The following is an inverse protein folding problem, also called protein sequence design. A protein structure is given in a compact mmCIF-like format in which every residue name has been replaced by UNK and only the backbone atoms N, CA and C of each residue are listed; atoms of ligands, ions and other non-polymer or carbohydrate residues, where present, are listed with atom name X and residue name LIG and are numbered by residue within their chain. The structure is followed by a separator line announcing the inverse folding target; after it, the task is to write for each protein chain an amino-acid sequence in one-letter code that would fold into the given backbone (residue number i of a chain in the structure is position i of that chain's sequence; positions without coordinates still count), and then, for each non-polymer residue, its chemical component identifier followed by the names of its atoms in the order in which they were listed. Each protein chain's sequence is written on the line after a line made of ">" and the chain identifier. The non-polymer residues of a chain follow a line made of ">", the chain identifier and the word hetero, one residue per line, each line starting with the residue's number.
data_IF_840120827719
#
_entry.id   IF_840120827719
#
_cell.length_a   1.000
_cell.length_b   1.000
_cell.length_c   1.000
_cell.angle_alpha   90.00
_cell.angle_beta   90.00
_cell.angle_gamma   90.00
#
_symmetry.space_group_name_H-M   'P 1'
#
loop_
_entity.id
_entity.type
_entity.pdbx_description
1 polymer ?
#
# COMPACT_ATOMS: atom_id res chain seq x y z
N UNK A 1 1.87 -7.10 -16.58
CA UNK A 1 2.42 -7.36 -14.95
C UNK A 1 1.46 -8.19 -14.52
N UNK A 2 0.59 -7.62 -13.66
CA UNK A 2 -0.71 -8.32 -12.78
C UNK A 2 -0.67 -9.65 -13.51
N UNK A 3 -1.38 -9.45 -14.72
CA UNK A 3 -1.70 -10.68 -15.73
C UNK A 3 -0.55 -11.76 -15.79
N UNK A 4 0.24 -11.91 -15.63
CA UNK A 4 1.45 -13.00 -15.94
C UNK A 4 1.29 -13.54 -14.51
N UNK A 5 1.08 -12.92 -13.48
CA UNK A 5 1.65 -13.68 -12.03
C UNK A 5 -0.10 -14.39 -12.02
N UNK A 6 -1.42 -13.89 -12.68
CA UNK A 6 -2.57 -14.53 -12.20
C UNK A 6 -2.29 -15.84 -13.56
N UNK A 7 -1.72 -15.86 -14.65
CA UNK A 7 -1.39 -16.91 -15.36
C UNK A 7 -0.38 -17.74 -15.01
N UNK A 8 0.92 -17.48 -14.20
CA UNK A 8 1.58 -18.77 -13.22
C UNK A 8 0.36 -18.91 -12.19
N UNK A 9 -0.28 -18.69 -11.41
CA UNK A 9 -1.43 -18.86 -10.65
C UNK A 9 -2.27 -19.85 -11.05
N UNK A 10 -2.78 -19.86 -12.56
CA UNK A 10 -3.95 -20.38 -13.05
C UNK A 10 -3.33 -22.00 -13.58
N UNK A 11 -1.90 -21.84 -14.26
CA UNK A 11 -0.83 -23.01 -14.37
C UNK A 11 -0.55 -23.80 -13.44
N UNK A 12 -0.11 -23.22 -12.18
CA UNK A 12 -0.03 -24.26 -11.16
C UNK A 12 -1.48 -24.81 -10.45
N UNK A 13 -2.23 -24.24 -9.98
CA UNK A 13 -3.60 -24.83 -10.09
C UNK A 13 -3.65 -26.33 -11.34
N UNK A 14 -4.18 -26.08 -12.25
CA UNK A 14 -3.71 -26.70 -13.58
C UNK A 14 -3.06 -28.30 -13.36
N UNK A 15 -1.87 -27.96 -12.82
CA UNK A 15 -0.66 -28.77 -12.67
C UNK A 15 -0.53 -29.46 -11.77
N UNK A 16 -1.42 -28.79 -10.58
CA UNK A 16 -1.78 -29.50 -8.72
C UNK A 16 -3.16 -30.35 -9.10
N UNK A 17 -3.99 -30.32 -10.00
CA UNK A 17 -5.31 -30.92 -10.62
C UNK A 17 -4.97 -31.97 -11.48
N UNK A 18 -4.00 -31.37 -12.30
CA UNK A 18 -3.79 -32.30 -13.13
C UNK A 18 -2.48 -34.13 -12.50
N UNK A 19 -1.85 -33.55 -11.67
CA UNK A 19 -1.18 -34.42 -10.38
C UNK A 19 -1.91 -35.16 -9.80
N UNK A 20 -2.83 -34.78 -8.87
CA UNK A 20 -4.07 -34.61 -7.86
C UNK A 20 -5.02 -35.92 -8.96
N UNK A 21 -5.47 -35.58 -10.03
CA UNK A 21 -6.18 -36.76 -10.37
C UNK A 21 -5.43 -38.17 -10.96
N UNK A 22 -3.83 -37.42 -11.41
CA UNK A 22 -2.87 -39.11 -11.61
C UNK A 22 -2.65 -39.92 -10.36
N UNK A 23 -2.50 -38.91 -9.61
CA UNK A 23 -2.19 -39.75 -8.19
C UNK A 23 -3.88 -40.44 -7.80
N UNK A 24 -4.69 -39.99 -7.91
CA UNK A 24 -5.80 -40.51 -7.85
C UNK A 24 -6.49 -41.50 -8.77
N UNK A 25 -6.08 -41.88 -9.76
CA UNK A 25 -5.98 -42.79 -10.63
C UNK A 25 -5.17 -43.95 -10.38
N UNK A 26 -3.99 -43.72 -10.04
CA UNK A 26 -2.91 -44.88 -9.88
C UNK A 26 -3.34 -45.63 -8.51
N UNK A 27 -3.69 -44.96 -7.76
CA UNK A 27 -3.53 -45.49 -6.14
C UNK A 27 -5.35 -46.13 -6.19
N UNK A 28 -6.44 -45.53 -7.29
CA UNK A 28 -7.49 -46.64 -7.53
C UNK A 28 -7.48 -47.71 -8.53
N UNK A 29 -6.46 -47.73 -9.11
CA UNK A 29 -5.81 -49.03 -10.15
C UNK A 29 -5.12 -50.09 -9.38
N UNK A 30 -4.62 -49.65 -8.29
CA UNK A 30 -3.75 -50.52 -7.59
C UNK A 30 -4.19 -51.73 -7.32
N UNK A 31 -5.67 -51.55 -6.22
CA UNK A 31 -6.24 -52.59 -5.68
C UNK A 31 -7.31 -53.52 -6.91
N UNK A 32 -6.78 -52.81 -7.93
CA UNK A 32 -7.60 -53.47 -9.09
C UNK A 32 -6.73 -54.89 -9.67
N UNK A 33 -5.45 -53.92 -9.65
CA UNK A 33 -4.27 -54.89 -10.30
C UNK A 33 -3.79 -55.66 -9.20
N UNK A 34 -3.84 -55.40 -7.91
CA UNK A 34 -3.33 -56.29 -6.88
C UNK A 34 -4.46 -57.53 -6.55
N UNK A 35 -5.40 -57.88 -6.87
CA UNK A 35 -6.55 -58.63 -7.05
C UNK A 35 -6.01 -59.60 -7.72
N UNK A 36 -5.38 -59.18 -8.80
CA UNK A 36 -5.38 -60.47 -9.85
C UNK A 36 -3.80 -60.78 -10.16
N UNK A 37 -2.95 -60.48 -8.81
CA UNK A 37 -1.58 -61.45 -8.62
C UNK A 37 -1.63 -62.40 -7.62
N UNK A 38 -0.92 -63.53 -7.13
CA UNK A 38 -1.23 -64.80 -6.29
C UNK A 38 -0.96 -63.91 -4.85
N UNK A 39 -0.02 -62.59 -4.87
CA UNK A 39 0.81 -62.36 -4.02
C UNK A 39 -0.76 -60.68 -3.19
N UNK A 40 -1.92 -60.50 -3.96
CA UNK A 40 -2.35 -59.74 -3.96
C UNK A 40 -2.78 -59.78 -2.29
N UNK A 41 -3.23 -60.91 -2.14
CA UNK A 41 -3.45 -60.88 -0.15
C UNK A 41 -2.95 -60.62 1.03
N UNK A 42 -1.24 -60.77 0.49
CA UNK A 42 -0.38 -60.13 1.07
C UNK A 42 -0.54 -58.59 1.29
N UNK A 43 -0.58 -58.00 0.37
CA UNK A 43 -0.25 -56.65 -0.21
C UNK A 43 -1.89 -56.22 0.45
N UNK A 44 -3.36 -56.76 0.43
CA UNK A 44 -4.38 -56.38 1.11
C UNK A 44 -3.97 -56.42 2.53
N UNK A 45 -3.35 -57.37 3.24
CA UNK A 45 -3.62 -57.55 4.70
C UNK A 45 -2.50 -56.33 4.77
N UNK A 46 -1.19 -56.24 4.43
CA UNK A 46 -0.68 -55.03 4.51
C UNK A 46 -0.94 -53.17 4.47
N UNK A 47 -1.84 -53.13 3.45
CA UNK A 47 -2.81 -52.01 3.50
C UNK A 47 -3.97 -52.05 4.47
N UNK A 48 -4.21 -53.22 5.21
CA UNK A 48 -5.16 -52.71 6.12
C UNK A 48 -4.93 -51.81 6.99
N UNK A 49 -3.74 -51.37 7.35
CA UNK A 49 -3.08 -50.23 8.18
C UNK A 49 -3.35 -48.96 7.32
N UNK A 50 -3.69 -48.69 6.32
CA UNK A 50 -3.56 -47.35 5.71
C UNK A 50 -3.83 -47.60 3.74
N UNK A 51 -4.58 -48.54 3.49
CA UNK A 51 -4.95 -48.46 1.68
C UNK A 51 -5.62 -47.42 1.25
N UNK A 52 -5.51 -46.93 0.38
CA UNK A 52 -6.55 -46.72 -0.93
C UNK A 52 -7.95 -47.17 -0.84
N UNK A 53 -8.13 -46.65 0.22
CA UNK A 53 -9.93 -46.47 0.98
C UNK A 53 -10.61 -45.96 -0.47
N UNK A 54 -11.47 -46.19 -0.76
CA UNK A 54 -12.60 -45.24 -1.79
C UNK A 54 -13.19 -43.86 -1.10
N UNK A 55 -12.94 -43.94 0.50
CA UNK A 55 -12.83 -42.57 1.26
C UNK A 55 -11.79 -41.85 1.36
N UNK A 56 -10.70 -42.47 1.22
CA UNK A 56 -9.46 -41.25 1.06
C UNK A 56 -9.02 -40.88 -0.18
N UNK A 57 -9.94 -41.62 -1.50
CA UNK A 57 -9.22 -40.81 -2.79
C UNK A 57 -10.60 -39.88 -2.74
N UNK A 58 -11.55 -40.03 -2.23
CA UNK A 58 -12.81 -39.00 -2.29
C UNK A 58 -12.69 -38.11 -1.43
N UNK A 59 -11.96 -37.80 -0.33
CA UNK A 59 -11.50 -36.62 0.51
C UNK A 59 -10.20 -36.36 -0.45
N UNK A 60 -9.70 -36.86 -0.86
CA UNK A 60 -8.38 -36.02 -2.26
C UNK A 60 -9.21 -35.65 -3.24
N UNK A 61 -9.92 -35.68 -3.88
CA UNK A 61 -11.22 -34.96 -4.71
C UNK A 61 -11.58 -33.87 -4.33
N UNK A 62 -12.83 -34.34 -3.40
CA UNK A 62 -13.20 -33.12 -2.78
C UNK A 62 -12.19 -32.19 -1.61
N UNK A 63 -11.32 -32.80 -1.18
CA UNK A 63 -10.36 -31.34 -0.55
C UNK A 63 -9.89 -30.64 -2.21
N UNK A 64 -9.39 -30.91 -3.22
CA UNK A 64 -9.26 -30.43 -4.42
C UNK A 64 -10.61 -29.54 -4.82
N UNK A 65 -11.50 -29.77 -4.82
CA UNK A 65 -12.83 -29.37 -5.54
C UNK A 65 -12.56 -28.00 -4.06
N UNK A 66 -12.65 -28.44 -3.25
CA UNK A 66 -12.65 -27.57 -1.95
C UNK A 66 -11.74 -26.06 -2.33
N UNK A 67 -10.49 -26.37 -2.72
CA UNK A 67 -8.81 -25.50 -2.80
C UNK A 67 -9.19 -25.01 -4.30
N UNK A 68 -10.33 -25.45 -5.28
CA UNK A 68 -10.63 -24.74 -6.28
C UNK A 68 -11.65 -23.22 -5.79
N UNK A 69 -12.31 -23.89 -5.18
CA UNK A 69 -13.40 -23.53 -4.74
C UNK A 69 -13.14 -21.77 -3.81
N UNK A 70 -12.48 -22.40 -3.05
CA UNK A 70 -11.61 -21.48 -1.89
C UNK A 70 -11.32 -20.32 -2.39
N UNK A 71 -10.18 -20.52 -4.02
CA UNK A 71 -9.44 -19.76 -4.94
C UNK A 71 -10.74 -18.83 -5.31
N UNK A 72 -11.61 -19.62 -5.73
CA UNK A 72 -12.82 -18.30 -6.76
C UNK A 72 -13.17 -17.74 -5.53
N UNK A 73 -13.72 -17.81 -4.27
CA UNK A 73 -14.51 -16.99 -3.51
C UNK A 73 -13.77 -15.99 -2.86
N UNK A 74 -12.58 -16.52 -2.76
CA UNK A 74 -11.42 -15.29 -2.16
C UNK A 74 -11.30 -14.49 -3.30
N UNK A 75 -11.39 -14.70 -5.07
CA UNK A 75 -11.52 -13.58 -5.74
C UNK A 75 -12.37 -12.84 -5.75
N UNK A 76 -13.55 -13.26 -4.93
CA UNK A 76 -14.58 -12.50 -4.76
C UNK A 76 -14.83 -11.54 -3.75
N UNK A 77 -13.79 -11.64 -2.91
CA UNK A 77 -13.54 -10.42 -1.68
C UNK A 77 -13.81 -11.11 -0.70
N UNK A 78 -13.79 -12.62 -0.34
CA UNK A 78 -13.76 -13.09 0.89
C UNK A 78 -12.83 -14.04 1.50
N UNK A 79 -11.91 -12.48 2.32
CA UNK A 79 -10.36 -12.95 2.68
C UNK A 79 -10.57 -13.95 3.87
N UNK A 80 -11.88 -14.42 4.49
CA UNK A 80 -11.53 -15.34 5.77
C UNK A 80 -11.30 -16.48 5.06
N UNK A 81 -11.21 -16.77 3.78
CA UNK A 81 -10.95 -18.34 3.46
C UNK A 81 -9.87 -18.48 2.65
N UNK A 82 -9.28 -17.79 2.89
CA UNK A 82 -7.62 -18.03 2.83
C UNK A 82 -6.97 -18.71 3.81
N UNK A 83 -7.30 -18.53 5.01
CA UNK A 83 -6.84 -19.27 6.55
C UNK A 83 -6.87 -20.60 6.18
N UNK A 84 -7.93 -21.18 5.72
CA UNK A 84 -8.63 -22.58 5.57
C UNK A 84 -7.85 -23.26 4.40
N UNK A 85 -7.68 -22.61 3.55
CA UNK A 85 -6.89 -23.25 2.05
C UNK A 85 -5.55 -24.04 2.68
N UNK A 86 -4.83 -23.92 3.54
CA UNK A 86 -3.51 -24.66 3.73
C UNK A 86 -4.19 -25.77 4.68
N UNK A 87 -5.28 -26.07 5.15
CA UNK A 87 -6.13 -26.90 5.67
C UNK A 87 -6.89 -27.92 4.65
N UNK A 88 -6.93 -27.37 3.82
CA UNK A 88 -7.46 -28.12 2.63
C UNK A 88 -6.54 -28.69 2.23
N UNK A 89 -5.25 -27.86 1.66
CA UNK A 89 -4.03 -28.92 1.06
C UNK A 89 -3.37 -30.01 1.77
N UNK A 90 -3.83 -29.59 3.05
CA UNK A 90 -3.37 -30.39 4.22
C UNK A 90 -3.99 -31.73 4.38
N UNK A 91 -5.10 -31.50 4.23
CA UNK A 91 -5.95 -32.64 4.02
C UNK A 91 -5.69 -33.85 2.52
N UNK A 92 -5.15 -32.87 1.37
CA UNK A 92 -5.43 -33.26 0.08
C UNK A 92 -4.26 -34.67 0.10
N UNK A 93 -2.99 -33.44 0.54
CA UNK A 93 -1.66 -34.54 0.63
C UNK A 93 -1.80 -35.29 1.50
N UNK A 94 -2.60 -35.74 3.00
CA UNK A 94 -2.32 -36.70 3.75
C UNK A 94 -3.38 -38.32 3.15
N UNK A 95 -4.17 -37.13 2.41
CA UNK A 95 -5.23 -37.88 1.41
C UNK A 95 -4.50 -39.19 0.15
N UNK A 96 -3.38 -38.25 -0.37
CA UNK A 96 -2.73 -38.61 -1.22
C UNK A 96 -1.50 -39.40 -0.73
N UNK A 97 -1.49 -39.87 0.52
CA UNK A 97 -0.22 -40.58 1.40
C UNK A 97 0.98 -39.96 1.18
N UNK A 98 1.32 -38.48 1.33
CA UNK A 98 2.17 -37.58 1.43
C UNK A 98 3.17 -37.91 -0.21
N UNK A 99 2.26 -38.03 -1.53
CA UNK A 99 3.03 -38.38 -2.48
C UNK A 99 3.55 -37.18 -3.69
N UNK A 100 2.55 -36.61 -2.96
CA UNK A 100 3.19 -35.33 -3.57
C UNK A 100 2.61 -33.80 -2.62
N UNK A 101 4.00 -32.99 -2.31
CA UNK A 101 3.52 -31.84 -1.33
C UNK A 101 3.40 -29.88 -2.31
N UNK A 102 3.68 -30.26 -3.57
CA UNK A 102 3.55 -29.05 -4.67
C UNK A 102 2.06 -28.17 -4.13
N UNK A 103 0.91 -28.82 -3.70
CA UNK A 103 -0.23 -28.29 -3.10
C UNK A 103 -0.15 -27.27 -2.24
N UNK A 104 1.13 -27.33 -1.30
CA UNK A 104 1.90 -26.27 -0.75
C UNK A 104 1.85 -25.12 -0.97
N UNK A 105 3.07 -25.66 -2.05
CA UNK A 105 3.73 -24.29 -3.24
C UNK A 105 2.69 -23.48 -3.64
N UNK A 106 1.41 -23.79 -4.22
CA UNK A 106 0.29 -23.57 -4.71
C UNK A 106 -0.41 -22.36 -3.37
N UNK A 107 -0.12 -23.08 -2.47
CA UNK A 107 -1.33 -21.81 -1.50
C UNK A 107 -0.15 -20.62 -0.67
N UNK A 108 1.02 -21.10 -0.90
CA UNK A 108 2.06 -19.64 -0.86
C UNK A 108 1.58 -19.04 -1.81
N UNK A 109 1.79 -19.51 -3.15
CA UNK A 109 1.73 -18.12 -4.20
C UNK A 109 0.20 -17.71 -4.23
N UNK A 110 -0.77 -18.36 -4.12
CA UNK A 110 -2.28 -17.82 -3.95
C UNK A 110 -2.38 -16.54 -2.81
N UNK A 111 -1.81 -17.08 -1.55
CA UNK A 111 -2.36 -16.27 -0.36
C UNK A 111 -1.00 -15.25 -0.01
N UNK A 112 0.11 -15.32 -0.58
CA UNK A 112 1.72 -14.25 -0.61
C UNK A 112 1.07 -13.15 -1.18
N UNK A 113 -0.30 -12.44 -1.84
CA UNK A 113 -0.30 -11.23 -1.72
C UNK A 113 -1.34 -10.65 -1.04
N UNK A 114 -1.88 -11.72 -0.30
CA UNK A 114 -2.50 -10.57 1.13
C UNK A 114 -1.74 -10.63 2.38
N UNK A 115 -1.17 -11.24 2.43
CA UNK A 115 -0.30 -10.76 3.87
C UNK A 115 0.90 -9.80 3.74
N UNK A 116 0.84 -9.00 4.78
CA UNK A 116 1.75 -8.17 4.91
C UNK A 116 2.86 -8.08 6.28
N UNK A 117 3.85 -7.62 6.02
CA UNK A 117 5.04 -7.36 7.31
C UNK A 117 5.48 -8.84 8.09
N UNK A 118 5.22 -8.94 9.26
CA UNK A 118 5.52 -10.21 10.30
C UNK A 118 4.44 -11.45 9.97
N UNK A 119 2.98 -10.81 9.45
CA UNK A 119 2.36 -12.02 8.63
C UNK A 119 2.95 -12.73 7.93
N UNK A 120 3.51 -12.35 6.84
CA UNK A 120 4.10 -12.82 5.79
C UNK A 120 5.34 -13.94 6.20
N UNK A 121 6.15 -13.18 6.63
CA UNK A 121 7.21 -13.57 7.20
C UNK A 121 6.94 -15.23 8.03
N UNK A 122 6.22 -15.37 9.27
CA UNK A 122 5.60 -15.91 10.04
C UNK A 122 4.82 -17.37 8.97
N UNK A 123 4.04 -16.55 7.77
CA UNK A 123 3.21 -17.60 6.99
C UNK A 123 4.37 -18.54 5.90
N UNK A 124 5.27 -17.58 5.26
CA UNK A 124 6.38 -18.36 4.96
C UNK A 124 7.14 -19.30 5.46
N UNK A 125 7.65 -18.82 6.57
CA UNK A 125 8.35 -19.85 7.44
C UNK A 125 7.79 -21.16 8.03
N UNK A 126 6.39 -21.06 8.35
CA UNK A 126 5.64 -22.02 8.64
C UNK A 126 5.27 -23.12 7.34
N UNK A 127 5.41 -22.13 6.03
CA UNK A 127 4.70 -23.08 5.11
C UNK A 127 6.21 -24.01 4.27
N UNK A 128 7.09 -23.44 4.38
CA UNK A 128 8.40 -23.76 4.56
C UNK A 128 8.56 -25.09 5.26
N UNK A 129 8.58 -24.71 6.62
CA UNK A 129 9.09 -25.88 7.12
C UNK A 129 7.93 -26.71 7.26
N UNK A 130 6.56 -26.94 7.36
CA UNK A 130 5.14 -27.38 6.69
C UNK A 130 5.46 -28.74 5.33
N UNK A 131 6.36 -27.62 4.06
CA UNK A 131 7.13 -28.56 3.20
C UNK A 131 7.93 -29.19 3.06
N UNK A 132 8.57 -29.09 3.81
CA UNK A 132 10.03 -30.29 4.58
C UNK A 132 9.74 -31.22 5.17
N UNK A 133 8.61 -30.89 5.98
CA UNK A 133 7.97 -31.57 6.91
C UNK A 133 7.77 -33.22 6.44
N UNK A 134 6.91 -32.57 5.13
CA UNK A 134 5.78 -33.23 4.50
C UNK A 134 6.87 -34.36 3.32
N UNK A 135 8.08 -33.27 2.59
CA UNK A 135 8.89 -33.89 2.04
C UNK A 135 9.65 -35.38 2.48
N UNK A 136 9.85 -35.48 4.38
CA UNK A 136 10.58 -36.13 4.88
C UNK A 136 10.06 -38.08 4.97
N UNK A 137 10.99 -38.66 4.02
CA UNK A 137 10.67 -40.33 4.36
C UNK A 137 10.20 -40.89 5.75
N UNK A 138 10.58 -40.17 6.93
CA UNK A 138 10.99 -40.32 8.09
C UNK A 138 9.58 -39.85 8.92
N UNK A 139 8.51 -39.20 8.60
CA UNK A 139 7.45 -38.77 8.18
C UNK A 139 6.34 -39.92 8.28
N UNK A 140 6.32 -40.10 6.52
CA UNK A 140 6.29 -41.48 6.27
C UNK A 140 5.82 -42.77 7.12
N UNK A 141 7.11 -43.16 7.47
CA UNK A 141 7.11 -43.81 8.36
C UNK A 141 6.70 -43.54 9.78
N UNK A 142 6.95 -42.51 10.26
CA UNK A 142 5.91 -42.56 11.63
C UNK A 142 4.48 -42.45 11.97
N UNK A 143 4.18 -42.34 10.73
CA UNK A 143 2.47 -42.26 10.56
C UNK A 143 1.66 -43.22 10.05
N UNK A 144 3.14 -44.45 9.76
CA UNK A 144 2.53 -45.23 8.84
C UNK A 144 2.17 -45.35 7.79
N UNK A 145 2.22 -44.60 6.65
CA UNK A 145 2.03 -44.13 5.20
C UNK A 145 2.42 -44.92 4.59
N UNK A 146 1.84 -45.75 3.39
CA UNK A 146 2.88 -46.52 2.60
C UNK A 146 3.36 -45.47 1.09
N UNK A 147 4.78 -45.77 1.20
CA UNK A 147 5.13 -44.92 0.36
C UNK A 147 4.52 -45.11 -1.12
N UNK A 148 4.76 -43.82 -2.43
CA UNK A 148 3.89 -44.05 -3.28
C UNK A 148 4.75 -45.22 -4.32
N UNK A 149 6.21 -45.70 -3.82
CA UNK A 149 6.90 -46.37 -4.79
C UNK A 149 6.13 -47.99 -4.36
N UNK A 150 5.36 -48.05 -2.91
CA UNK A 150 4.89 -49.37 -3.05
C UNK A 150 3.80 -49.66 -3.73
N UNK A 151 3.09 -48.95 -3.95
CA UNK A 151 2.11 -49.08 -5.02
C UNK A 151 2.12 -49.06 -6.00
N UNK A 152 3.31 -49.17 -6.72
CA UNK A 152 3.58 -48.85 -8.04
C UNK A 152 4.43 -50.46 -8.41
N UNK A 153 4.54 -51.38 -7.13
CA UNK A 153 4.88 -52.85 -7.46
C UNK A 153 3.97 -53.45 -7.99
N UNK A 154 2.34 -53.20 -8.13
CA UNK A 154 1.81 -53.97 -8.94
C UNK A 154 1.86 -53.65 -10.35
N UNK A 155 2.43 -52.69 -10.90
CA UNK A 155 2.28 -52.52 -12.67
C UNK A 155 3.65 -53.44 -12.61
N UNK A 156 3.47 -53.39 -14.00
CA UNK A 156 4.80 -54.18 -15.01
C UNK A 156 6.30 -52.84 -14.67
N UNK A 157 7.12 -54.03 -14.64
CA UNK A 157 8.10 -53.25 -14.80
C UNK A 157 8.37 -51.74 -15.43
N UNK A 158 7.95 -51.82 -16.82
CA UNK A 158 8.00 -50.70 -17.74
C UNK A 158 7.52 -48.90 -17.57
N UNK A 159 5.84 -50.09 -17.04
CA UNK A 159 4.96 -49.16 -16.34
C UNK A 159 5.29 -48.30 -15.07
N UNK A 160 5.91 -49.52 -14.19
CA UNK A 160 6.44 -49.04 -13.00
C UNK A 160 7.51 -47.50 -13.07
N UNK A 161 8.03 -47.72 -13.94
CA UNK A 161 9.34 -46.48 -14.35
C UNK A 161 8.61 -45.43 -14.68
N UNK A 162 7.68 -45.21 -15.94
CA UNK A 162 7.21 -44.80 -16.57
C UNK A 162 6.31 -43.61 -15.29
N UNK A 163 5.33 -44.45 -14.65
CA UNK A 163 4.76 -43.79 -13.71
C UNK A 163 5.59 -43.11 -12.90
N UNK A 164 6.64 -43.02 -12.49
CA UNK A 164 7.79 -42.90 -10.81
C UNK A 164 8.40 -41.15 -11.63
N UNK A 165 9.21 -41.58 -13.23
CA UNK A 165 9.48 -40.92 -13.81
C UNK A 165 7.93 -39.57 -14.02
N UNK A 166 7.04 -39.80 -14.18
CA UNK A 166 6.14 -38.77 -14.78
C UNK A 166 5.39 -38.24 -13.57
N UNK A 167 5.69 -38.58 -12.13
CA UNK A 167 5.83 -38.10 -10.84
C UNK A 167 6.49 -37.46 -10.65
N UNK A 168 7.66 -37.59 -10.77
CA UNK A 168 9.14 -36.88 -10.50
C UNK A 168 9.05 -35.13 -11.50
N UNK A 169 9.11 -35.75 -12.77
CA UNK A 169 9.02 -34.71 -13.37
C UNK A 169 7.95 -33.24 -13.45
N UNK A 170 6.76 -33.70 -12.97
CA UNK A 170 5.56 -32.71 -12.62
C UNK A 170 5.78 -32.09 -11.58
N UNK A 171 6.63 -32.93 -10.56
CA UNK A 171 7.11 -32.48 -9.33
C UNK A 171 7.75 -31.44 -9.57
N UNK A 172 9.14 -31.66 -10.25
CA UNK A 172 10.16 -30.89 -10.95
C UNK A 172 9.58 -29.47 -11.57
N UNK A 173 8.42 -29.83 -12.22
CA UNK A 173 7.62 -28.71 -13.24
C UNK A 173 6.95 -27.82 -12.31
N UNK A 174 6.58 -28.35 -10.84
CA UNK A 174 5.80 -27.59 -10.34
C UNK A 174 6.75 -26.47 -9.24
N UNK A 175 8.37 -27.09 -9.11
CA UNK A 175 9.34 -26.16 -8.42
C UNK A 175 9.92 -25.22 -9.25
N UNK A 176 10.26 -25.77 -10.50
CA UNK A 176 10.44 -24.47 -11.73
C UNK A 176 9.17 -23.70 -11.59
N UNK A 177 7.97 -23.90 -11.87
CA UNK A 177 7.20 -22.44 -11.81
C UNK A 177 6.78 -22.08 -10.56
N UNK A 178 7.29 -22.77 -9.42
CA UNK A 178 7.15 -21.71 -8.13
C UNK A 178 8.59 -20.79 -7.98
N UNK A 179 9.78 -21.04 -8.65
CA UNK A 179 11.19 -20.52 -8.49
C UNK A 179 10.78 -19.39 -9.23
N UNK A 180 10.35 -19.64 -10.77
CA UNK A 180 9.89 -18.57 -11.67
C UNK A 180 8.66 -17.45 -11.25
N UNK A 181 7.57 -17.82 -10.75
CA UNK A 181 6.82 -16.85 -9.89
C UNK A 181 7.05 -16.15 -8.75
N UNK A 182 8.31 -16.53 -7.93
CA UNK A 182 8.93 -15.76 -6.86
C UNK A 182 10.01 -15.13 -7.66
N UNK A 183 10.42 -15.44 -8.59
CA UNK A 183 11.65 -14.37 -9.08
C UNK A 183 10.59 -12.96 -10.02
N UNK A 184 9.62 -13.40 -10.17
CA UNK A 184 8.93 -12.51 -11.27
C UNK A 184 8.02 -11.62 -9.92
N UNK A 185 7.86 -12.17 -8.39
CA UNK A 185 6.92 -11.61 -7.70
C UNK A 185 7.87 -10.42 -7.15
N UNK A 186 9.09 -10.94 -6.81
CA UNK A 186 10.28 -10.13 -6.40
C UNK A 186 10.80 -8.74 -6.84
N UNK A 187 10.65 -9.06 -8.43
CA UNK A 187 11.15 -8.43 -9.66
C UNK A 187 9.58 -7.03 -9.31
N UNK A 188 8.98 -7.34 -9.49
CA UNK A 188 7.39 -6.78 -9.33
C UNK A 188 7.58 -5.65 -7.89
N UNK A 189 8.07 -6.41 -6.87
CA UNK A 189 7.96 -5.76 -5.65
C UNK A 189 8.92 -4.62 -5.37
N UNK A 190 10.09 -5.02 -6.43
CA UNK A 190 11.48 -3.70 -5.90
C UNK A 190 11.40 -3.12 -7.14
N UNK A 191 10.57 -2.86 -7.86
CA UNK A 191 10.19 -1.86 -9.00
C UNK A 191 8.98 -0.92 -8.38
N UNK A 192 7.84 -1.52 -7.65
CA UNK A 192 6.77 -0.83 -6.91
C UNK A 192 7.55 -0.38 -5.82
N UNK A 193 8.16 -0.80 -4.97
CA UNK A 193 9.03 0.06 -3.85
C UNK A 193 9.96 1.02 -4.07
N UNK A 194 11.00 1.26 -5.27
CA UNK A 194 11.47 2.27 -6.00
C UNK A 194 10.83 3.38 -6.61
N UNK A 195 9.42 2.63 -7.15
CA UNK A 195 8.79 4.09 -7.36
C UNK A 195 8.55 4.92 -6.10
N UNK A 196 7.98 4.09 -5.10
CA UNK A 196 7.36 4.86 -4.18
C UNK A 196 8.38 5.22 -3.32
N UNK A 197 9.83 5.08 -3.27
CA UNK A 197 10.87 6.02 -2.55
C UNK A 197 11.13 6.95 -3.19
N UNK A 198 10.91 7.18 -4.71
CA UNK A 198 11.02 7.87 -6.13
C UNK A 198 9.84 9.21 -5.76
N UNK A 199 8.45 8.62 -5.27
CA UNK A 199 7.18 9.82 -5.12
C UNK A 199 7.52 9.91 -3.74
N UNK A 200 8.21 9.50 -2.80
CA UNK A 200 8.63 9.65 -1.58
C UNK A 200 9.56 11.64 -1.37
N UNK A 201 10.67 10.82 -2.11
CA UNK A 201 11.42 12.11 -2.57
C UNK A 201 10.83 13.26 -3.17
N UNK A 202 10.35 13.19 -3.89
CA UNK A 202 9.79 14.27 -4.86
C UNK A 202 8.88 14.71 -4.26
N UNK A 203 7.94 14.37 -2.88
CA UNK A 203 7.07 14.93 -2.31
C UNK A 203 7.74 15.78 -1.03
N UNK A 204 8.60 15.12 -0.58
CA UNK A 204 9.95 15.83 0.33
C UNK A 204 9.58 17.16 -0.33
N UNK A 205 10.89 17.07 -1.49
CA UNK A 205 11.23 18.63 -1.66
C UNK A 205 10.33 19.30 -2.32
N UNK A 206 8.99 18.83 -2.72
CA UNK A 206 8.10 19.88 -3.02
C UNK A 206 7.38 20.65 -1.71
N UNK A 207 7.40 19.52 -0.67
CA UNK A 207 7.04 20.39 1.10
C UNK A 207 8.04 21.30 1.52
N UNK A 208 9.43 21.32 1.23
CA UNK A 208 10.19 21.93 1.26
C UNK A 208 10.30 23.42 0.70
N UNK A 209 9.96 23.56 -0.62
CA UNK A 209 9.97 24.29 -1.49
C UNK A 209 9.00 25.26 -0.85
N UNK A 210 7.64 24.53 -0.51
CA UNK A 210 6.58 25.13 -0.29
C UNK A 210 6.62 26.05 1.34
N UNK A 211 7.16 25.49 1.96
CA UNK A 211 8.23 26.12 3.27
C UNK A 211 9.12 27.27 3.31
N UNK A 212 9.50 26.84 2.22
CA UNK A 212 10.93 28.26 1.51
C UNK A 212 9.88 29.21 1.12
N UNK A 213 8.84 29.01 0.01
CA UNK A 213 8.05 29.85 -0.17
C UNK A 213 7.15 30.84 1.09
N UNK A 214 6.12 29.97 1.21
CA UNK A 214 5.68 30.50 2.82
C UNK A 214 6.62 31.47 3.55
N UNK A 215 7.92 30.91 3.61
CA UNK A 215 8.94 32.13 4.69
C UNK A 215 8.90 33.65 3.63
N UNK A 216 9.01 33.57 2.37
CA UNK A 216 9.38 34.22 2.14
C UNK A 216 7.90 35.43 1.23
N UNK A 217 7.35 34.42 1.41
CA UNK A 217 5.36 35.46 1.63
C UNK A 217 5.42 35.90 2.74
N UNK A 218 5.83 35.65 3.78
CA UNK A 218 5.56 36.19 5.18
C UNK A 218 6.66 37.59 5.56
N UNK A 219 7.64 37.84 5.12
CA UNK A 219 8.84 38.33 4.92
C UNK A 219 8.18 39.51 3.84
N UNK A 220 7.56 38.98 2.55
CA UNK A 220 7.09 40.50 2.06
C UNK A 220 5.96 41.18 2.28
N UNK A 221 5.09 40.13 3.05
CA UNK A 221 3.66 40.80 3.45
C UNK A 221 4.54 41.59 4.50
N UNK A 222 5.08 41.13 5.56
CA UNK A 222 5.74 42.53 6.60
C UNK A 222 6.53 44.16 5.72
N UNK A 223 7.36 43.23 4.95
CA UNK A 223 7.61 44.60 4.20
C UNK A 223 6.54 45.52 2.99
N UNK A 224 6.21 44.48 3.11
CA UNK A 224 4.69 45.73 2.25
C UNK A 224 3.98 46.19 3.18
N UNK A 225 3.98 45.79 4.18
CA UNK A 225 2.81 46.40 6.00
C UNK A 225 3.75 47.84 6.24
N UNK A 226 5.02 47.19 6.66
CA UNK A 226 5.89 48.74 6.53
C UNK A 226 6.19 49.63 5.72
N UNK A 227 6.32 49.77 4.24
CA UNK A 227 6.08 50.18 3.29
C UNK A 227 4.84 51.19 3.02
N UNK A 228 3.70 50.31 3.94
CA UNK A 228 2.21 51.18 3.84
C UNK A 228 1.83 51.96 5.10
N UNK A 229 2.48 51.36 5.81
CA UNK A 229 3.04 52.29 7.44
C UNK A 229 3.56 53.63 7.13
N UNK A 230 5.04 53.70 6.11
CA UNK A 230 5.32 54.97 6.03
C UNK A 230 5.01 55.81 4.51
N UNK A 231 4.52 55.25 3.90
CA UNK A 231 3.95 55.83 2.62
C UNK A 231 2.61 56.65 3.84
N UNK A 232 1.55 55.77 4.82
CA UNK A 232 0.72 56.88 5.44
C UNK A 232 1.12 58.08 6.57
N UNK A 233 2.19 57.38 6.77
CA UNK A 233 2.75 58.74 7.42
C UNK A 233 3.32 59.70 6.87
N UNK A 234 3.97 59.41 5.62
CA UNK A 234 4.43 60.67 4.56
C UNK A 234 3.62 61.52 3.91
N UNK A 235 1.89 60.59 3.89
CA UNK A 235 1.07 61.29 3.33
C UNK A 235 0.35 62.02 4.40
N UNK A 236 0.27 61.84 5.88
CA UNK A 236 0.06 62.52 6.99
C UNK A 236 0.51 63.61 7.36
N UNK A 237 2.19 63.70 7.09
CA UNK A 237 2.89 64.60 6.97
C UNK A 237 2.75 65.69 6.32
N UNK A 238 2.63 65.57 4.93
CA UNK A 238 2.47 66.63 4.01
C UNK A 238 0.79 67.28 3.93
N UNK A 239 0.16 66.82 4.44
CA UNK A 239 -1.55 67.06 4.43
C UNK A 239 -1.54 68.32 5.79
N UNK A 240 -0.42 67.60 7.05
CA UNK A 240 -0.56 68.52 8.13
C UNK A 240 0.11 69.89 7.90
N UNK A 241 1.72 69.38 6.74
CA UNK A 241 2.52 70.99 6.25
C UNK A 241 1.72 71.65 5.36
N UNK A 242 0.71 71.19 4.40
CA UNK A 242 0.11 71.91 3.63
C UNK A 242 -1.02 72.86 4.54
N UNK A 243 -2.04 72.29 5.45
CA UNK A 243 -3.15 73.10 6.07
C UNK A 243 -2.48 73.91 7.49
N UNK A 244 -1.03 73.47 7.55
CA UNK A 244 -0.24 74.26 8.87
C UNK A 244 0.55 75.70 7.78
N UNK A 245 0.76 75.35 6.70
CA UNK A 245 1.09 76.40 5.71
C UNK A 245 0.65 77.40 5.13
N UNK A 246 -1.09 76.97 4.87
CA UNK A 246 -2.26 78.03 4.57
C UNK A 246 -2.72 78.72 5.40
N UNK A 247 -2.63 78.32 7.28
CA UNK A 247 -2.73 78.64 8.37
C UNK A 247 -2.14 79.68 8.51
N UNK A 248 -1.11 79.12 8.67
CA UNK A 248 0.14 80.25 8.92
C UNK A 248 0.19 81.29 7.90
N UNK A 249 0.21 81.26 6.26
CA UNK A 249 0.26 82.33 5.48
C UNK A 249 -1.32 83.24 5.68
N UNK A 250 -2.37 82.83 6.09
CA UNK A 250 -3.14 83.35 6.06
C UNK A 250 -3.36 84.17 7.64
N UNK A 251 -2.49 84.05 8.78
CA UNK A 251 -2.26 84.89 10.01
C UNK A 251 -1.02 85.72 9.73
N UNK A 252 -0.20 85.35 8.99
CA UNK A 252 0.80 86.79 8.76
C UNK A 252 0.19 87.56 7.79
N UNK A 253 -0.58 87.38 6.92
CA UNK A 253 -0.90 88.67 5.94
C UNK A 253 -2.18 88.91 6.71
N UNK A 254 -2.99 88.21 7.89
CA UNK A 254 -3.84 89.17 8.09
C UNK A 254 -3.43 90.30 9.48
N UNK A 255 -2.21 89.89 10.27
CA UNK A 255 -1.20 90.64 11.11
C UNK A 255 -0.73 91.57 10.31
N UNK A 256 -0.22 91.70 9.48
CA UNK A 256 0.80 92.21 8.44
C UNK A 256 -0.86 93.82 8.45
N UNK A 257 -2.00 92.85 7.66
CA UNK A 257 -3.04 93.89 7.70
C UNK A 257 -3.50 94.28 8.95
N UNK A 258 -3.53 93.91 9.79
CA UNK A 258 -3.48 94.49 10.96
C UNK A 258 -3.21 95.62 11.62
N UNK A 259 -1.20 95.27 11.72
CA UNK A 259 -0.27 96.67 11.99
C UNK A 259 -0.81 98.00 11.06
N UNK A 260 -1.02 97.63 9.76
CA UNK A 260 -1.82 98.92 8.77
C UNK A 260 -2.89 99.50 9.39
N UNK A 261 -3.56 98.68 9.82
CA UNK A 261 -5.15 98.91 10.18
C UNK A 261 -5.22 100.16 11.36
N UNK A 262 -4.30 99.85 12.65
CA UNK A 262 -4.22 100.37 13.37
C UNK A 262 -4.51 101.61 13.64
N UNK A 263 -3.57 102.63 13.06
CA UNK A 263 -3.41 103.55 13.22
C UNK A 263 -4.61 104.54 12.25
N UNK A 264 -4.96 103.97 11.48
CA UNK A 264 -6.30 104.17 10.10
C UNK A 264 -7.42 104.45 10.77
N UNK A 265 -8.00 102.84 11.46
CA UNK A 265 -9.18 102.52 12.02
C UNK A 265 -9.21 100.97 13.07
N UNK A 266 -9.13 101.57 14.55
CA UNK A 266 -8.41 100.74 15.37
C UNK A 266 -9.90 99.50 15.47
N UNK A 267 -11.12 99.72 15.27
CA UNK A 267 -12.08 98.92 15.20
C UNK A 267 -12.13 97.71 13.76
N UNK A 268 -11.68 97.89 12.65
CA UNK A 268 -11.42 97.43 11.85
C UNK A 268 -10.11 96.52 12.13
N UNK A 269 -9.18 97.08 12.40
CA UNK A 269 -8.27 96.19 13.10
C UNK A 269 -8.91 94.97 14.17
N UNK A 270 -9.11 95.71 15.12
CA UNK A 270 -10.06 94.70 16.64
C UNK A 270 -10.54 93.39 15.26
N UNK A 271 -11.76 93.25 14.48
CA UNK A 271 -12.57 92.67 14.02
C UNK A 271 -11.25 91.79 13.13
N UNK A 272 -10.12 92.13 12.65
CA UNK A 272 -9.20 91.68 11.55
C UNK A 272 -8.62 90.96 12.41
N UNK A 273 -8.33 90.98 13.83
CA UNK A 273 -7.60 90.07 15.02
C UNK A 273 -8.50 89.26 15.39
N UNK A 274 -9.76 89.55 15.63
CA UNK A 274 -10.61 88.61 15.75
C UNK A 274 -10.69 87.70 14.37
N UNK A 275 -10.53 87.81 13.20
CA UNK A 275 -10.75 86.43 12.05
C UNK A 275 -9.71 85.91 12.16
N UNK A 276 -8.13 86.52 12.31
CA UNK A 276 -7.30 85.69 13.15
C UNK A 276 -7.06 84.75 13.61
N UNK A 277 -7.84 84.77 14.89
CA UNK A 277 -7.78 83.88 16.18
C UNK A 277 -8.52 82.99 15.57
N UNK A 278 -9.93 83.00 14.59
CA UNK A 278 -10.87 81.87 14.15
C UNK A 278 -10.08 81.21 13.10
N UNK A 279 -9.44 81.85 12.22
CA UNK A 279 -8.62 81.28 10.91
C UNK A 279 -7.41 80.17 12.08
N UNK A 280 -7.09 80.72 13.06
CA UNK A 280 -6.04 80.08 13.81
C UNK A 280 -6.68 78.89 14.54
N UNK A 281 -7.67 78.97 15.26
CA UNK A 281 -8.29 77.89 15.76
C UNK A 281 -8.80 76.60 14.82
N UNK A 282 -9.40 77.07 13.65
CA UNK A 282 -9.58 76.34 12.65
C UNK A 282 -8.16 75.70 11.88
N UNK A 283 -7.41 75.92 11.35
CA UNK A 283 -5.88 75.19 11.18
C UNK A 283 -5.72 74.14 12.65
N UNK A 284 -5.70 75.09 13.86
CA UNK A 284 -5.37 74.03 15.21
C UNK A 284 -6.17 72.85 14.85
N UNK A 285 -7.89 72.83 14.56
CA UNK A 285 -8.48 71.76 14.65
C UNK A 285 -8.22 70.97 13.76
N UNK A 286 -7.95 71.47 12.54
CA UNK A 286 -8.18 70.54 11.01
C UNK A 286 -6.86 69.25 11.38
N UNK A 287 -5.30 69.92 12.11
CA UNK A 287 -4.47 69.23 11.98
C UNK A 287 -4.78 67.93 13.72
N UNK A 288 -5.40 68.89 14.44
CA UNK A 288 -5.75 67.61 15.43
C UNK A 288 -6.78 66.40 15.06
N UNK A 289 -7.53 66.63 13.90
CA UNK A 289 -8.67 65.80 13.31
C UNK A 289 -7.49 64.85 12.45
N UNK A 290 -7.02 65.46 11.76
CA UNK A 290 -5.95 64.48 10.94
C UNK A 290 -4.90 63.85 11.58
N UNK A 291 -4.15 64.05 12.86
CA UNK A 291 -3.22 63.13 13.41
C UNK A 291 -4.88 61.96 14.57
N UNK A 292 -6.22 62.40 14.96
CA UNK A 292 -7.04 61.66 15.13
C UNK A 292 -7.25 60.14 14.38
N UNK A 293 -7.54 60.78 13.22
CA UNK A 293 -8.22 60.02 12.45
C UNK A 293 -7.05 58.81 11.74
#
# INVERSE_FOLDING_TARGET
>A
MAQSLQFFRRIMLLLNVTVGAFLVWVFGMTPVLAARQSDGVTFAQNLSALPAKPWTLAIAVLGMAALILAGVLRRRGQNFIGWIEPLFALCVIFALHLAYNGLLLYVVVDLIDGLHGRTRRRFLGAMTALFLLTGLGALQGALHVVPFSEYLLYFDMHTRQLLQSVVDLLGALHLILFVVYMVVLIGQRTEENSAIRRLNGELEQANDRLSVMNEQLKAYAAESERMAETRERNRLAREIHDTLGHALTGITAGADACIQMLEISPEMAKKQMERIASTAREGMNEVRRSVRA
#
